data_IF_557330815351
#
_entry.id   IF_557330815351
#
_cell.length_a   1.000
_cell.length_b   1.000
_cell.length_c   1.000
_cell.angle_alpha   90.00
_cell.angle_beta   90.00
_cell.angle_gamma   90.00
#
_symmetry.space_group_name_H-M   'P 1'
#
loop_
_entity.id
_entity.type
_entity.pdbx_description
1 polymer ?
#
# COMPACT_ATOMS: atom_id res chain seq x y z
N UNK A 1 3.41 -1.79 22.51
CA UNK A 1 2.20 -1.85 21.12
C UNK A 1 1.98 -3.57 21.02
N UNK A 2 0.66 -4.27 20.81
CA UNK A 2 0.22 -5.63 20.20
C UNK A 2 0.80 -5.22 18.91
N UNK A 3 1.89 -5.78 18.22
CA UNK A 3 2.17 -6.11 16.63
C UNK A 3 0.51 -7.03 16.43
N UNK A 4 -0.31 -6.66 15.30
CA UNK A 4 -1.51 -7.90 15.21
C UNK A 4 -0.80 -7.97 14.16
N UNK A 5 -0.09 -9.72 14.22
CA UNK A 5 0.26 -10.80 13.29
C UNK A 5 -1.42 -11.19 12.78
N UNK A 6 -1.56 -10.98 11.57
CA UNK A 6 -2.37 -11.43 10.51
C UNK A 6 -1.91 -12.87 9.37
N UNK A 7 -2.22 -14.07 10.00
CA UNK A 7 -2.30 -15.20 9.27
C UNK A 7 -2.18 -15.31 7.99
N UNK A 8 -1.30 -16.32 7.00
CA UNK A 8 -1.47 -16.99 5.82
C UNK A 8 -3.22 -17.78 5.99
N UNK A 9 -3.36 -17.91 4.57
CA UNK A 9 -4.72 -19.32 5.00
C UNK A 9 -4.24 -20.84 4.95
N UNK A 10 -2.99 -21.29 4.77
CA UNK A 10 -1.97 -21.98 4.95
C UNK A 10 -1.99 -22.27 6.64
N UNK A 11 -1.56 -21.02 7.08
CA UNK A 11 -1.28 -20.95 8.33
C UNK A 11 -2.35 -21.34 9.73
N UNK A 12 -3.57 -20.45 8.86
CA UNK A 12 -4.84 -20.80 9.77
C UNK A 12 -5.23 -22.17 9.38
N UNK A 13 -4.71 -22.79 8.45
CA UNK A 13 -5.72 -24.21 8.32
C UNK A 13 -4.79 -25.40 9.18
N UNK A 14 -3.39 -24.92 8.92
CA UNK A 14 -2.42 -25.39 10.13
C UNK A 14 -3.31 -25.43 11.26
N UNK A 15 -3.28 -24.28 11.86
CA UNK A 15 -3.91 -23.91 13.40
C UNK A 15 -5.15 -24.76 13.59
N UNK A 16 -5.88 -25.22 12.58
CA UNK A 16 -7.39 -25.79 12.89
C UNK A 16 -6.69 -27.22 12.94
N UNK A 17 -6.34 -27.65 12.17
CA UNK A 17 -5.52 -28.93 12.18
C UNK A 17 -4.69 -29.14 13.43
N UNK A 18 -4.04 -28.48 13.65
CA UNK A 18 -3.11 -28.51 15.29
C UNK A 18 -3.99 -28.24 16.75
N UNK A 19 -5.18 -27.83 16.29
CA UNK A 19 -6.69 -28.11 17.49
C UNK A 19 -7.58 -28.84 17.64
N UNK A 20 -8.14 -29.82 16.08
CA UNK A 20 -8.10 -31.15 16.04
C UNK A 20 -7.85 -32.12 16.03
N UNK A 21 -6.51 -32.71 16.17
CA UNK A 21 -6.06 -33.63 16.34
C UNK A 21 -6.29 -34.14 17.61
N UNK A 22 -6.22 -35.53 17.57
CA UNK A 22 -6.45 -36.35 18.89
C UNK A 22 -6.06 -35.54 20.44
N UNK A 23 -5.03 -34.61 20.55
CA UNK A 23 -4.76 -34.23 21.54
C UNK A 23 -4.06 -32.79 21.39
N UNK A 24 -5.56 -32.10 20.63
CA UNK A 24 -5.41 -30.81 20.41
C UNK A 24 -4.94 -30.02 21.11
N UNK A 25 -3.98 -28.77 20.71
CA UNK A 25 -3.33 -27.97 21.08
C UNK A 25 -4.74 -26.78 21.80
N UNK A 26 -4.42 -26.55 23.39
CA UNK A 26 -5.22 -25.89 23.63
C UNK A 26 -5.09 -23.87 22.61
N UNK A 27 -6.36 -23.25 22.98
CA UNK A 27 -6.07 -21.72 22.35
C UNK A 27 -5.08 -21.01 23.31
N UNK A 28 -4.62 -21.19 24.27
CA UNK A 28 -3.24 -20.64 24.83
C UNK A 28 -2.12 -21.17 24.09
N UNK A 29 -1.98 -22.47 23.82
CA UNK A 29 -0.77 -23.11 23.17
C UNK A 29 -0.63 -22.50 21.92
N UNK A 30 -1.97 -22.48 20.98
CA UNK A 30 -1.96 -21.68 20.09
C UNK A 30 -1.44 -20.34 20.20
N UNK A 31 -2.04 -19.67 20.91
CA UNK A 31 -1.35 -18.07 21.18
C UNK A 31 -0.25 -17.74 20.88
N UNK A 32 0.93 -19.13 21.56
CA UNK A 32 2.10 -19.09 21.95
C UNK A 32 2.98 -19.63 20.68
N UNK A 33 2.34 -20.34 20.19
CA UNK A 33 2.88 -20.66 19.04
C UNK A 33 2.82 -20.16 17.77
N UNK A 34 1.36 -19.54 17.36
CA UNK A 34 1.47 -18.44 16.15
C UNK A 34 1.24 -17.01 16.24
N UNK A 35 1.87 -17.35 17.72
CA UNK A 35 2.50 -15.66 18.34
C UNK A 35 1.05 -14.50 18.00
N UNK A 36 -0.64 -15.01 18.02
CA UNK A 36 -1.63 -13.77 17.90
C UNK A 36 -2.31 -13.62 18.93
N UNK A 37 -3.23 -13.08 19.13
CA UNK A 37 -3.86 -12.49 19.78
C UNK A 37 -4.66 -13.80 20.14
N UNK A 38 -5.34 -14.22 21.88
CA UNK A 38 -6.57 -14.94 22.02
C UNK A 38 -7.51 -14.90 21.44
N UNK A 39 -8.53 -13.51 21.20
CA UNK A 39 -9.64 -13.00 19.89
C UNK A 39 -9.17 -13.67 18.29
N UNK A 40 -8.06 -13.53 17.83
CA UNK A 40 -7.93 -14.35 17.06
C UNK A 40 -7.61 -15.82 16.70
N UNK A 41 -7.16 -16.04 17.68
CA UNK A 41 -7.24 -18.12 17.66
C UNK A 41 -9.09 -18.31 18.32
N UNK A 42 -9.77 -17.62 18.92
CA UNK A 42 -10.79 -18.42 18.78
C UNK A 42 -11.52 -18.19 17.40
N UNK A 43 -11.74 -16.75 17.00
CA UNK A 43 -11.95 -16.26 15.97
C UNK A 43 -11.74 -17.32 14.86
N UNK A 44 -10.61 -18.15 14.22
CA UNK A 44 -9.96 -18.77 13.33
C UNK A 44 -11.06 -20.07 13.18
N UNK A 45 -11.08 -20.16 14.85
CA UNK A 45 -11.47 -21.88 15.29
C UNK A 45 -13.01 -22.06 15.08
N UNK A 46 -13.47 -20.97 14.98
CA UNK A 46 -14.99 -20.33 15.10
C UNK A 46 -15.21 -20.39 13.40
N UNK A 47 -14.26 -19.78 12.33
CA UNK A 47 -14.79 -19.82 11.05
C UNK A 47 -14.09 -20.83 10.75
N UNK A 48 -13.90 -22.41 11.03
CA UNK A 48 -13.00 -23.32 10.42
C UNK A 48 -13.37 -23.94 9.12
N UNK A 49 -14.64 -24.37 9.28
CA UNK A 49 -14.83 -24.72 7.94
C UNK A 49 -15.31 -23.85 6.53
N UNK A 50 -15.10 -22.08 7.10
CA UNK A 50 -15.11 -21.59 5.93
C UNK A 50 -13.43 -21.86 5.55
N UNK A 51 -12.36 -21.44 6.36
CA UNK A 51 -10.96 -21.57 5.57
C UNK A 51 -10.37 -23.29 5.28
N UNK A 52 -11.16 -24.29 5.79
CA UNK A 52 -11.07 -25.53 4.94
C UNK A 52 -11.79 -25.70 3.37
N UNK A 53 -12.46 -25.11 3.44
CA UNK A 53 -13.24 -24.87 2.11
C UNK A 53 -12.92 -23.99 0.80
N UNK A 54 -12.07 -22.97 1.33
CA UNK A 54 -11.19 -22.02 0.76
C UNK A 54 -9.93 -22.83 0.38
N UNK A 55 -9.44 -23.44 1.48
CA UNK A 55 -8.46 -24.45 1.41
C UNK A 55 -8.10 -25.26 0.04
N UNK A 56 -9.38 -25.77 0.35
CA UNK A 56 -9.92 -27.36 -0.78
C UNK A 56 -10.04 -26.40 -2.08
N UNK A 57 -10.77 -25.33 -2.22
CA UNK A 57 -11.36 -24.82 -3.37
C UNK A 57 -9.84 -24.16 -4.23
N UNK A 58 -8.68 -24.45 -3.61
CA UNK A 58 -7.55 -24.22 -4.18
C UNK A 58 -6.97 -22.61 -3.82
N UNK A 59 -8.06 -21.96 -3.27
CA UNK A 59 -7.38 -20.56 -2.80
C UNK A 59 -5.91 -20.21 -2.99
N UNK A 60 -4.99 -19.16 -3.22
CA UNK A 60 -4.24 -18.97 -3.06
C UNK A 60 -3.77 -19.34 -1.57
N UNK A 61 -3.03 -19.90 -1.33
CA UNK A 61 -2.38 -20.10 0.10
C UNK A 61 -1.73 -19.49 1.46
N UNK A 62 -0.95 -17.99 -0.12
CA UNK A 62 -0.19 -17.15 0.54
C UNK A 62 -1.03 -15.84 1.00
N UNK A 63 -2.68 -15.88 0.79
CA UNK A 63 -3.41 -14.96 0.86
C UNK A 63 -3.60 -14.42 2.50
N UNK A 64 -3.50 -13.30 2.81
CA UNK A 64 -3.79 -12.88 4.46
C UNK A 64 -5.01 -12.87 4.78
N UNK A 65 -5.85 -12.09 3.99
CA UNK A 65 -7.17 -11.44 3.70
C UNK A 65 -7.66 -12.11 2.73
N UNK A 66 -8.95 -12.22 2.98
CA UNK A 66 -10.27 -12.47 1.96
C UNK A 66 -10.49 -11.43 1.31
N UNK A 67 -10.57 -10.82 0.19
CA UNK A 67 -11.87 -10.23 0.20
C UNK A 67 -13.00 -10.37 -0.22
N UNK A 68 -14.18 -9.83 0.79
CA UNK A 68 -15.52 -10.50 0.78
C UNK A 68 -16.15 -9.98 -0.36
N UNK A 69 -15.84 -9.43 -1.19
CA UNK A 69 -17.04 -9.33 -2.39
C UNK A 69 -16.45 -9.40 -3.52
N UNK A 70 -17.06 -10.53 -4.44
CA UNK A 70 -16.67 -10.80 -5.81
C UNK A 70 -16.84 -10.02 -6.67
N UNK A 71 -18.32 -9.31 -6.64
CA UNK A 71 -18.73 -8.72 -7.45
C UNK A 71 -17.84 -7.31 -7.37
N UNK A 72 -17.67 -7.06 -6.07
CA UNK A 72 -16.50 -5.56 -6.02
C UNK A 72 -15.44 -5.61 -7.00
N UNK A 73 -14.66 -7.20 -6.77
CA UNK A 73 -13.60 -7.64 -7.22
C UNK A 73 -13.77 -7.39 -9.02
N UNK A 74 -14.44 -7.92 -9.20
CA UNK A 74 -15.48 -7.89 -11.15
C UNK A 74 -14.91 -6.45 -11.30
N UNK A 75 -15.83 -5.54 -10.18
CA UNK A 75 -16.11 -3.89 -10.61
C UNK A 75 -14.45 -3.55 -10.73
N UNK A 76 -13.57 -3.26 -9.33
CA UNK A 76 -12.33 -3.64 -9.28
C UNK A 76 -11.45 -3.96 -10.95
N UNK A 77 -11.28 -4.55 -11.71
CA UNK A 77 -11.11 -5.61 -11.89
C UNK A 77 -11.69 -4.74 -13.77
N UNK A 78 -12.68 -4.48 -13.99
CA UNK A 78 -13.31 -4.03 -14.88
C UNK A 78 -12.86 -2.64 -15.05
N UNK A 79 -12.31 -1.82 -14.09
CA UNK A 79 -12.17 -0.59 -14.07
C UNK A 79 -10.82 -0.31 -14.42
N UNK A 80 -10.29 -1.02 -13.97
CA UNK A 80 -8.55 -1.31 -13.83
C UNK A 80 -8.38 -1.59 -15.38
N UNK A 81 -9.18 -2.60 -16.16
CA UNK A 81 -8.83 -2.72 -17.64
C UNK A 81 -8.92 -1.28 -18.48
N UNK A 82 -10.09 -0.58 -18.33
CA UNK A 82 -10.45 0.51 -18.93
C UNK A 82 -9.09 1.42 -18.54
N UNK A 83 -8.88 1.99 -17.02
CA UNK A 83 -7.70 2.74 -17.11
C UNK A 83 -6.49 2.00 -18.17
N UNK A 84 -6.32 1.17 -18.38
CA UNK A 84 -4.78 0.40 -19.01
C UNK A 84 -5.02 0.39 -20.03
N UNK A 85 -6.50 0.17 -20.84
CA UNK A 85 -6.69 0.87 -22.36
C UNK A 85 -6.54 2.31 -22.62
N UNK A 86 -7.16 3.22 -21.48
CA UNK A 86 -6.86 4.86 -21.87
C UNK A 86 -5.66 5.14 -21.38
N UNK A 87 -4.55 4.43 -20.77
CA UNK A 87 -3.02 5.11 -20.32
C UNK A 87 -2.28 4.44 -21.61
N UNK A 88 -2.54 2.98 -22.37
CA UNK A 88 -1.97 2.72 -23.48
C UNK A 88 -2.07 4.00 -24.35
N UNK A 89 -3.38 4.40 -24.71
CA UNK A 89 -3.66 5.29 -25.54
C UNK A 89 -3.04 7.04 -25.57
N UNK A 90 -2.47 6.77 -24.18
CA UNK A 90 -1.27 8.47 -23.77
C UNK A 90 -2.76 9.25 -23.63
N UNK A 91 -3.74 8.92 -22.70
CA UNK A 91 -4.91 9.72 -22.24
C UNK A 91 -4.97 9.76 -20.57
N UNK A 92 -4.82 11.12 -20.21
CA UNK A 92 -4.54 11.07 -18.83
C UNK A 92 -5.83 10.46 -18.44
N UNK A 93 -6.26 9.94 -17.29
CA UNK A 93 -7.28 9.59 -16.67
C UNK A 93 -7.13 10.20 -15.25
N UNK A 94 -7.81 11.15 -14.72
CA UNK A 94 -8.11 11.91 -13.12
C UNK A 94 -8.80 10.72 -12.42
N UNK A 95 -8.77 11.43 -11.33
CA UNK A 95 -9.38 10.22 -10.10
C UNK A 95 -10.71 10.03 -10.20
N UNK A 96 -11.63 11.36 -10.65
CA UNK A 96 -12.95 11.44 -11.03
C UNK A 96 -13.30 11.19 -11.70
N UNK A 97 -12.57 10.76 -12.98
CA UNK A 97 -13.24 9.97 -14.50
C UNK A 97 -13.13 8.44 -13.56
N UNK A 98 -12.60 8.05 -12.95
CA UNK A 98 -12.00 7.06 -12.93
C UNK A 98 -13.29 6.38 -11.69
N UNK A 99 -13.65 7.50 -11.04
CA UNK A 99 -14.91 7.57 -10.33
C UNK A 99 -15.95 7.06 -10.72
N UNK A 100 -16.18 7.74 -11.42
CA UNK A 100 -17.62 7.85 -12.21
C UNK A 100 -17.95 6.54 -13.15
N UNK A 101 -16.67 6.26 -13.76
CA UNK A 101 -16.58 4.60 -14.59
C UNK A 101 -16.52 3.68 -13.52
N UNK A 102 -16.45 3.31 -12.79
CA UNK A 102 -16.52 2.75 -11.50
C UNK A 102 -17.71 2.12 -10.80
N UNK A 103 -18.50 3.75 -10.92
CA UNK A 103 -20.33 3.98 -10.60
C UNK A 103 -21.08 3.31 -11.82
N UNK A 104 -20.44 3.67 -13.19
CA UNK A 104 -20.95 2.97 -14.38
C UNK A 104 -21.01 1.35 -14.44
N UNK A 105 -19.82 1.10 -13.97
CA UNK A 105 -19.96 -0.72 -13.83
C UNK A 105 -20.32 -1.09 -12.59
N UNK A 106 -20.64 -0.55 -11.78
CA UNK A 106 -21.53 -1.09 -10.74
C UNK A 106 -22.86 -1.11 -10.96
N UNK A 107 -23.08 0.20 -11.41
CA UNK A 107 -24.85 0.24 -11.99
C UNK A 107 -24.75 -0.99 -12.96
N UNK A 108 -24.24 -1.39 -13.88
CA UNK A 108 -24.34 -2.16 -14.45
C UNK A 108 -23.98 -3.76 -14.27
N UNK A 109 -23.62 -4.08 -13.00
CA UNK A 109 -23.51 -5.12 -12.26
C UNK A 109 -24.41 -5.43 -11.07
N UNK A 110 -25.68 -4.38 -11.00
CA UNK A 110 -27.04 -3.73 -10.18
C UNK A 110 -26.50 -3.56 -8.30
N UNK A 111 -25.85 -2.72 -8.59
CA UNK A 111 -25.32 -2.27 -7.54
C UNK A 111 -25.96 -0.87 -7.52
N UNK A 112 -26.59 -0.20 -6.39
CA UNK A 112 -26.80 1.16 -6.16
C UNK A 112 -26.33 1.70 -5.65
N UNK A 113 -26.65 3.32 -5.79
CA UNK A 113 -25.46 4.31 -5.12
C UNK A 113 -25.17 4.32 -3.64
N UNK A 114 -26.21 3.72 -3.28
CA UNK A 114 -26.26 3.46 -1.30
C UNK A 114 -25.31 2.18 -0.97
N UNK A 115 -25.27 0.60 -2.16
CA UNK A 115 -24.64 -0.22 -1.78
C UNK A 115 -23.41 -0.39 -2.28
N UNK A 116 -22.64 0.50 -3.44
CA UNK A 116 -21.44 0.94 -4.30
C UNK A 116 -21.42 2.27 -3.73
N UNK A 117 -20.90 2.95 -2.87
CA UNK A 117 -20.39 4.37 -2.91
C UNK A 117 -19.12 4.71 -3.78
N UNK A 118 -18.33 4.02 -4.49
CA UNK A 118 -16.82 4.35 -5.29
C UNK A 118 -16.01 5.23 -4.41
N UNK A 119 -15.16 4.92 -3.37
CA UNK A 119 -15.02 5.51 -2.30
C UNK A 119 -13.89 6.18 -2.41
N UNK A 120 -14.20 8.02 -2.35
CA UNK A 120 -12.96 8.81 -2.84
C UNK A 120 -13.65 9.83 -1.57
N UNK A 121 -13.33 10.58 -0.85
CA UNK A 121 -14.00 11.80 -0.15
C UNK A 121 -15.00 12.41 -1.42
N UNK A 122 -16.11 12.71 -0.19
CA UNK A 122 -17.49 12.96 -0.61
C UNK A 122 -16.74 14.47 -0.91
N UNK A 123 -17.21 14.94 -2.70
CA UNK A 123 -16.88 16.56 -3.45
C UNK A 123 -17.23 17.66 -2.17
N UNK A 124 -18.45 17.57 -1.47
CA UNK A 124 -18.89 18.70 -0.69
C UNK A 124 -17.95 18.79 0.35
N UNK A 125 -17.46 17.46 1.07
CA UNK A 125 -16.67 17.27 1.80
C UNK A 125 -15.52 18.03 1.83
N UNK A 126 -14.51 17.71 0.36
CA UNK A 126 -13.52 18.63 -0.16
C UNK A 126 -13.57 19.75 -0.32
N UNK A 127 -14.58 20.33 -0.56
CA UNK A 127 -14.95 21.86 -0.67
C UNK A 127 -14.97 22.42 0.73
N UNK A 128 -16.04 21.99 1.80
CA UNK A 128 -16.08 21.90 3.30
C UNK A 128 -14.43 22.49 3.55
N UNK A 129 -13.93 21.15 3.45
CA UNK A 129 -12.50 21.35 4.00
C UNK A 129 -11.60 22.60 2.93
N UNK A 130 -11.80 22.52 1.89
CA UNK A 130 -11.00 23.72 1.34
C UNK A 130 -11.28 25.08 1.58
N UNK A 131 -12.71 25.26 1.95
CA UNK A 131 -13.34 26.90 2.55
C UNK A 131 -12.55 27.06 3.69
N UNK A 132 -12.68 25.62 4.88
CA UNK A 132 -11.93 25.62 5.94
C UNK A 132 -10.69 26.16 5.93
N UNK A 133 -9.82 24.97 5.05
CA UNK A 133 -7.95 25.78 5.08
C UNK A 133 -7.95 27.17 4.66
N UNK A 134 -8.69 27.72 3.66
CA UNK A 134 -8.60 29.18 3.28
C UNK A 134 -8.41 29.96 4.84
N UNK A 135 -9.79 29.62 5.46
CA UNK A 135 -10.06 30.68 7.22
C UNK A 135 -9.01 30.11 7.51
N UNK A 136 -8.34 28.88 8.04
CA UNK A 136 -7.24 28.62 8.48
C UNK A 136 -5.80 29.16 8.20
N UNK A 137 -5.70 29.35 6.97
CA UNK A 137 -4.42 30.25 6.32
C UNK A 137 -3.97 31.58 6.39
N UNK A 138 -5.19 32.14 6.88
CA UNK A 138 -5.34 33.47 6.58
C UNK A 138 -5.12 33.97 7.88
N UNK A 139 -4.63 33.28 8.87
CA UNK A 139 -4.40 33.12 10.22
C UNK A 139 -2.25 33.82 10.14
N UNK A 140 -2.20 32.88 9.21
CA UNK A 140 -0.65 32.44 8.65
C UNK A 140 -0.14 33.18 7.62
N UNK A 141 1.05 34.03 7.51
CA UNK A 141 1.98 34.09 6.39
C UNK A 141 1.78 33.49 5.56
N UNK A 142 1.87 33.06 4.19
CA UNK A 142 2.49 32.38 3.04
C UNK A 142 3.71 32.01 2.97
N UNK A 143 5.00 32.99 3.90
CA UNK A 143 6.41 32.23 3.51
C UNK A 143 6.20 31.15 4.77
N UNK A 144 5.49 30.98 5.77
CA UNK A 144 5.44 30.57 7.32
C UNK A 144 4.61 29.20 7.23
N UNK A 145 3.72 28.71 5.96
CA UNK A 145 3.22 27.88 5.46
C UNK A 145 3.86 26.75 4.75
N UNK A 146 4.04 25.84 5.81
CA UNK A 146 5.11 24.11 4.76
C UNK A 146 4.29 23.66 4.37
N UNK A 147 4.32 22.86 3.14
CA UNK A 147 3.66 21.68 2.71
C UNK A 147 5.20 20.43 2.79
N UNK A 148 4.94 19.21 3.42
CA UNK A 148 6.33 17.77 3.32
C UNK A 148 5.55 16.89 2.54
N UNK A 149 5.95 16.52 1.74
CA UNK A 149 5.80 15.16 1.69
C UNK A 149 6.87 14.36 1.15
N UNK A 150 6.65 12.70 1.29
CA UNK A 150 7.29 11.41 1.27
C UNK A 150 7.06 10.93 -0.23
N UNK A 151 8.31 11.00 -0.89
CA UNK A 151 8.71 9.88 -2.24
C UNK A 151 9.59 9.18 -2.05
N UNK A 152 9.37 8.13 -2.89
CA UNK A 152 10.21 6.59 -2.62
C UNK A 152 11.03 6.91 -4.23
N UNK A 153 12.24 7.06 -3.75
CA UNK A 153 13.59 7.08 -4.74
C UNK A 153 14.60 5.33 -5.34
N UNK A 154 13.65 5.16 -6.36
CA UNK A 154 14.05 3.80 -7.05
C UNK A 154 15.90 3.78 -7.64
N UNK A 155 16.41 4.27 -6.78
CA UNK A 155 17.88 4.95 -7.60
C UNK A 155 18.75 3.37 -8.04
N UNK A 156 18.31 2.50 -8.36
CA UNK A 156 19.00 1.03 -8.81
C UNK A 156 17.55 0.90 -10.20
N UNK A 157 16.31 0.86 -9.81
CA UNK A 157 15.41 0.71 -10.85
C UNK A 157 15.89 0.80 -12.24
N UNK A 158 16.06 -0.02 -13.13
CA UNK A 158 16.04 0.24 -14.56
C UNK A 158 14.85 0.51 -15.06
N UNK A 159 14.64 1.32 -16.46
CA UNK A 159 13.71 1.73 -16.86
C UNK A 159 12.95 0.82 -17.11
N UNK A 160 11.35 1.42 -17.48
CA UNK A 160 10.22 0.19 -17.94
C UNK A 160 10.66 -0.36 -19.31
N UNK A 161 11.18 0.66 -20.37
CA UNK A 161 11.85 0.06 -21.66
C UNK A 161 12.79 -0.28 -21.49
N UNK A 162 13.31 -1.18 -22.34
CA UNK A 162 14.42 -1.53 -22.58
C UNK A 162 15.35 -0.90 -24.23
N UNK A 163 16.01 -0.33 -23.80
CA UNK A 163 16.66 -0.21 -24.75
C UNK A 163 17.44 -1.63 -25.72
N UNK A 164 16.56 -2.34 -26.15
CA UNK A 164 17.09 -3.41 -27.30
C UNK A 164 16.90 -3.26 -28.46
N UNK A 165 17.29 -3.14 -29.72
CA UNK A 165 17.34 -2.96 -30.94
C UNK A 165 16.37 -3.99 -31.19
N UNK A 166 15.78 -3.45 -32.30
CA UNK A 166 14.29 -4.13 -32.63
C UNK A 166 13.99 -5.63 -33.01
N UNK A 167 15.30 -6.45 -33.26
CA UNK A 167 15.39 -7.85 -33.65
C UNK A 167 16.51 -8.67 -32.78
N UNK A 168 16.44 -7.71 -30.93
CA UNK A 168 17.20 -8.75 -29.84
C UNK A 168 16.61 -9.35 -29.19
N UNK A 169 16.72 -10.90 -28.72
CA UNK A 169 15.75 -11.07 -27.87
C UNK A 169 16.21 -10.63 -26.45
N UNK A 170 15.23 -10.02 -25.90
CA UNK A 170 15.39 -9.19 -24.12
C UNK A 170 15.53 -9.92 -23.74
N UNK A 171 16.71 -10.50 -23.24
CA UNK A 171 16.53 -11.26 -21.85
C UNK A 171 15.66 -10.72 -20.70
N UNK A 172 14.76 -11.17 -20.15
CA UNK A 172 14.08 -10.13 -19.01
C UNK A 172 14.92 -10.27 -17.60
N UNK A 173 15.50 -9.06 -17.10
CA UNK A 173 16.33 -8.73 -16.16
C UNK A 173 14.97 -8.00 -14.70
N UNK A 174 15.36 -8.90 -13.36
CA UNK A 174 14.61 -8.51 -12.14
C UNK A 174 14.89 -6.93 -12.07
N UNK A 175 14.07 -6.24 -12.24
CA UNK A 175 14.10 -4.47 -11.77
C UNK A 175 14.52 -4.16 -10.32
N UNK A 176 15.32 -3.69 -10.19
CA UNK A 176 15.73 -3.82 -7.85
C UNK A 176 14.80 -3.12 -7.72
N UNK A 177 14.42 -3.31 -6.54
CA UNK A 177 13.09 -2.73 -5.42
C UNK A 177 13.82 -1.83 -4.58
N UNK A 178 15.22 -1.25 -4.27
CA UNK A 178 16.33 -0.43 -3.54
C UNK A 178 15.48 -0.05 -4.01
N UNK A 179 14.92 1.17 -2.26
CA UNK A 179 14.33 2.38 -2.34
C UNK A 179 15.28 3.31 -1.42
N UNK A 180 14.93 4.22 -1.49
CA UNK A 180 15.68 5.64 -0.11
C UNK A 180 14.10 6.27 -0.27
N UNK A 181 13.74 6.36 0.95
CA UNK A 181 13.03 7.68 1.21
C UNK A 181 13.79 9.35 1.41
N UNK A 182 12.63 10.36 1.14
CA UNK A 182 12.93 10.97 0.41
C UNK A 182 11.95 12.22 1.18
N UNK A 183 11.70 12.82 2.37
CA UNK A 183 11.28 13.54 2.30
C UNK A 183 11.35 15.11 2.17
N UNK A 184 10.58 15.94 1.47
CA UNK A 184 10.89 16.99 0.78
C UNK A 184 9.51 18.08 1.87
N UNK A 185 10.49 19.41 2.27
CA UNK A 185 9.65 20.02 2.78
C UNK A 185 9.78 21.61 2.00
N UNK A 186 8.65 22.54 1.67
CA UNK A 186 8.54 23.85 1.50
C UNK A 186 7.88 24.85 1.58
N UNK A 187 8.08 26.14 1.77
CA UNK A 187 6.78 26.79 1.79
C UNK A 187 5.98 27.34 0.52
N UNK A 188 4.68 27.67 1.43
CA UNK A 188 3.92 27.86 0.09
C UNK A 188 4.99 28.73 -1.51
N UNK A 189 5.22 29.51 -0.83
CA UNK A 189 5.98 30.53 -1.94
C UNK A 189 7.17 29.94 -2.85
N UNK A 190 7.66 28.95 -1.95
CA UNK A 190 8.90 28.09 -2.50
C UNK A 190 10.30 28.36 -2.28
N UNK A 191 10.16 29.75 -1.59
CA UNK A 191 11.25 30.63 -1.09
C UNK A 191 12.12 30.00 -0.49
N UNK A 192 11.50 29.04 0.90
CA UNK A 192 12.07 28.65 1.68
C UNK A 192 12.18 26.62 0.92
N UNK A 193 13.06 25.99 1.33
CA UNK A 193 12.94 24.71 1.34
C UNK A 193 13.97 24.02 2.17
N UNK A 194 13.44 23.37 3.17
CA UNK A 194 14.58 22.56 3.98
C UNK A 194 15.12 21.67 3.67
N UNK A 195 16.22 21.50 4.42
CA UNK A 195 16.99 20.06 4.25
C UNK A 195 16.37 18.87 3.61
N UNK A 196 16.73 18.04 2.58
CA UNK A 196 15.91 17.16 2.69
C UNK A 196 16.12 15.44 3.63
N UNK A 197 15.71 15.29 4.09
CA UNK A 197 15.35 14.17 4.93
C UNK A 197 15.76 12.61 3.94
N UNK A 198 16.27 11.94 4.06
CA UNK A 198 16.68 10.82 3.53
C UNK A 198 17.03 9.66 4.42
N UNK A 199 15.86 8.72 3.81
CA UNK A 199 15.69 7.47 4.93
C UNK A 199 16.73 6.12 4.26
N UNK A 200 17.70 5.94 4.10
CA UNK A 200 17.99 4.27 3.49
C UNK A 200 17.91 3.30 5.09
N UNK A 201 18.24 1.92 4.35
CA UNK A 201 17.82 0.81 5.07
C UNK A 201 19.23 0.80 5.95
N UNK A 202 20.43 1.14 5.51
CA UNK A 202 21.81 1.26 6.41
C UNK A 202 22.21 2.23 6.68
N UNK A 203 22.37 2.45 8.15
CA UNK A 203 22.99 3.45 8.88
C UNK A 203 24.55 4.38 8.40
N UNK A 204 24.86 3.52 7.73
CA UNK A 204 26.47 3.51 6.85
C UNK A 204 26.50 2.50 5.96
N UNK A 205 25.97 3.31 4.68
CA UNK A 205 25.87 2.32 3.45
C UNK A 205 27.64 2.62 3.10
N UNK A 206 28.08 1.23 2.51
CA UNK A 206 29.20 1.05 1.94
C UNK A 206 29.74 2.17 1.60
N UNK A 207 28.62 2.83 0.09
CA UNK A 207 29.46 4.39 -0.52
C UNK A 207 29.63 5.08 0.47
N UNK A 208 29.31 5.59 1.57
CA UNK A 208 29.50 6.30 2.27
C UNK A 208 30.93 5.97 2.88
N UNK A 209 31.69 5.08 2.54
CA UNK A 209 33.58 4.64 3.11
C UNK A 209 34.47 6.37 2.43
N UNK A 210 34.77 6.96 3.76
CA UNK A 210 35.55 8.15 3.70
C UNK A 210 34.62 9.27 3.54
N UNK A 211 33.47 9.29 3.64
CA UNK A 211 32.28 10.18 3.26
C UNK A 211 31.67 10.68 4.96
N UNK A 212 31.86 12.25 5.20
CA UNK A 212 31.21 12.21 6.56
C UNK A 212 29.67 12.96 6.50
N UNK A 213 28.85 12.20 7.12
CA UNK A 213 27.42 12.14 6.93
C UNK A 213 27.03 13.75 7.08
N UNK A 214 27.47 14.53 8.01
CA UNK A 214 27.27 16.08 8.10
C UNK A 214 27.58 17.13 7.21
N UNK A 215 28.87 16.46 6.11
CA UNK A 215 29.13 17.41 4.43
C UNK A 215 27.66 17.02 3.92
N UNK A 216 27.02 16.30 3.84
CA UNK A 216 26.10 16.03 3.02
C UNK A 216 24.84 16.89 2.73
N UNK A 217 24.76 17.46 1.44
CA UNK A 217 23.46 18.49 1.64
C UNK A 217 22.34 17.98 1.24
N UNK A 218 21.96 16.86 2.31
CA UNK A 218 21.20 15.83 3.09
C UNK A 218 20.82 15.46 4.37
N UNK A 219 20.44 15.10 5.16
CA UNK A 219 19.89 14.57 6.69
C UNK A 219 19.82 13.21 5.78
N UNK A 220 21.16 12.33 6.74
CA UNK A 220 20.55 10.90 6.08
C UNK A 220 20.15 10.18 7.55
N UNK A 221 19.11 9.31 7.22
CA UNK A 221 19.02 8.43 8.67
C UNK A 221 18.75 7.49 8.24
N UNK A 222 18.65 6.11 8.59
CA UNK A 222 18.31 4.58 8.43
C UNK A 222 17.45 4.11 9.09
N UNK A 223 16.61 3.45 8.50
CA UNK A 223 15.30 2.64 9.17
C UNK A 223 15.65 0.98 8.32
N UNK A 224 15.43 0.13 9.21
CA UNK A 224 15.65 -1.60 8.04
C UNK A 224 14.27 -1.80 6.97
N UNK A 225 13.51 -0.87 6.78
CA UNK A 225 12.51 -0.99 6.12
C UNK A 225 12.21 0.25 5.02
N UNK A 226 13.41 1.43 5.45
CA UNK A 226 13.64 2.71 4.70
C UNK A 226 12.07 2.74 4.41
N UNK A 227 11.51 3.50 5.36
CA UNK A 227 10.04 4.34 5.59
C UNK A 227 10.55 5.24 6.93
N UNK A 228 9.71 6.26 7.11
CA UNK A 228 9.12 6.89 7.91
C UNK A 228 8.34 6.00 8.93
N UNK A 229 8.70 6.00 10.09
CA UNK A 229 8.62 5.30 11.32
C UNK A 229 8.49 6.03 12.38
#
# INVERSE_FOLDING_TARGET
MSHRKALTLEEKVALIEDNQNGHGLSVRQLVDNYKISKSSAANILRRSEEFLADYSSNSNKSIKRKLKDENRQKIDEIVFECFAQQRAKQIPISGPILKEKARQVAEQLGYTTETFKASNVDDSTVEEWTQRLSTILDGFNENDVFNADETGLFYRATPDHSLVLSKEECKGGKKSKERLTVLLCSNLTGTEKLKPVVIGRSQRPRCFKNITTSKLPVTWLSNRTAWMT
#
